data_IF_209402892904
#
_entry.id   IF_209402892904
#
_cell.length_a   1.000
_cell.length_b   1.000
_cell.length_c   1.000
_cell.angle_alpha   90.00
_cell.angle_beta   90.00
_cell.angle_gamma   90.00
#
_symmetry.space_group_name_H-M   'P 1'
#
loop_
_entity.id
_entity.type
_entity.pdbx_description
1 polymer ?
#
# COMPACT_ATOMS: atom_id res chain seq x y z
N UNK A 1 -12.67 33.32 -26.67
CA UNK A 1 -11.43 32.19 -27.78
C UNK A 1 -10.43 33.05 -28.02
N UNK A 2 -9.53 32.45 -26.45
CA UNK A 2 -7.94 32.77 -26.70
C UNK A 2 -6.97 32.27 -27.44
N UNK A 3 -6.59 32.52 -28.79
CA UNK A 3 -5.57 31.65 -29.71
C UNK A 3 -4.75 31.63 -28.44
N UNK A 4 -4.48 30.21 -28.24
CA UNK A 4 -3.26 29.89 -27.45
C UNK A 4 -1.85 29.93 -29.02
N UNK A 5 -0.88 30.22 -28.46
CA UNK A 5 0.16 30.83 -29.09
C UNK A 5 1.51 29.28 -28.73
N UNK A 6 2.06 28.34 -29.60
CA UNK A 6 2.89 27.56 -29.09
C UNK A 6 3.90 27.97 -28.52
N UNK A 7 4.52 27.83 -27.56
CA UNK A 7 6.24 28.14 -27.13
C UNK A 7 6.73 28.60 -28.41
N UNK A 8 7.58 29.76 -28.08
CA UNK A 8 7.99 30.77 -29.05
C UNK A 8 9.37 29.83 -29.97
N UNK A 9 10.02 28.89 -29.20
CA UNK A 9 11.32 28.38 -28.98
C UNK A 9 11.08 26.88 -29.38
N UNK A 10 9.80 26.33 -29.65
CA UNK A 10 9.77 25.16 -30.22
C UNK A 10 10.34 24.24 -31.63
N UNK A 11 10.84 23.48 -31.68
CA UNK A 11 11.39 22.79 -32.80
C UNK A 11 10.19 23.28 -34.00
N UNK A 12 9.28 22.39 -33.31
CA UNK A 12 7.90 22.43 -34.53
C UNK A 12 7.25 24.01 -34.42
N UNK A 13 7.47 24.85 -33.78
CA UNK A 13 7.20 26.29 -34.09
C UNK A 13 8.24 26.80 -35.16
N UNK A 14 9.17 26.38 -35.21
CA UNK A 14 10.41 26.56 -36.46
C UNK A 14 9.97 26.07 -37.39
N UNK A 15 9.57 24.70 -37.74
CA UNK A 15 9.26 24.12 -38.72
C UNK A 15 8.12 24.99 -39.43
N UNK A 16 7.05 25.50 -38.80
CA UNK A 16 5.79 26.30 -39.29
C UNK A 16 6.68 27.50 -39.70
N UNK A 17 7.32 28.00 -39.80
CA UNK A 17 8.20 29.47 -39.88
C UNK A 17 8.66 29.33 -41.14
N UNK A 18 9.27 28.48 -42.40
CA UNK A 18 10.16 28.07 -43.10
C UNK A 18 9.89 28.44 -44.37
N UNK A 19 8.17 28.50 -44.36
CA UNK A 19 7.69 28.80 -45.54
C UNK A 19 8.00 28.04 -46.92
N UNK A 20 8.27 27.14 -46.78
CA UNK A 20 8.76 25.89 -47.84
C UNK A 20 7.36 24.62 -47.50
N UNK A 21 5.93 24.67 -47.79
CA UNK A 21 4.84 23.59 -47.90
C UNK A 21 5.18 22.90 -46.46
N UNK A 22 4.45 21.75 -46.63
CA UNK A 22 3.96 20.67 -45.45
C UNK A 22 5.22 19.88 -45.11
N UNK A 23 6.58 20.63 -44.68
CA UNK A 23 7.68 19.68 -44.34
C UNK A 23 6.91 18.82 -42.80
N UNK A 24 6.63 18.07 -42.96
CA UNK A 24 6.55 17.17 -41.38
C UNK A 24 7.59 16.99 -41.16
N UNK A 25 7.92 17.40 -39.45
CA UNK A 25 9.15 17.04 -38.69
C UNK A 25 9.32 15.97 -38.99
N UNK A 26 10.63 15.31 -38.86
CA UNK A 26 11.10 13.88 -38.53
C UNK A 26 10.81 13.48 -36.93
N UNK A 27 10.39 14.58 -36.20
CA UNK A 27 9.79 14.24 -35.03
C UNK A 27 8.91 15.90 -34.72
N UNK A 28 7.71 14.49 -34.68
CA UNK A 28 6.87 16.37 -34.24
C UNK A 28 6.33 15.57 -32.75
N UNK A 29 6.11 16.57 -32.19
CA UNK A 29 6.03 17.07 -30.23
C UNK A 29 4.64 17.98 -30.36
N UNK A 30 4.11 17.48 -29.23
CA UNK A 30 2.87 18.45 -28.90
C UNK A 30 3.14 19.59 -28.89
N UNK A 31 2.11 21.15 -29.00
CA UNK A 31 2.19 22.54 -29.30
C UNK A 31 2.63 22.98 -27.73
N UNK A 32 2.00 22.70 -26.71
CA UNK A 32 1.05 23.17 -25.34
C UNK A 32 1.54 22.20 -24.36
N UNK A 33 1.72 22.56 -23.05
CA UNK A 33 1.99 21.59 -21.81
C UNK A 33 0.68 20.81 -21.79
N UNK A 34 -0.14 21.57 -21.94
CA UNK A 34 -1.53 20.27 -21.67
C UNK A 34 -1.74 19.64 -22.90
N UNK A 35 -1.50 19.40 -23.89
CA UNK A 35 -1.36 18.71 -24.76
C UNK A 35 -0.23 17.85 -24.67
N UNK A 36 0.87 18.43 -24.66
CA UNK A 36 2.30 17.51 -23.87
C UNK A 36 1.79 15.76 -22.78
N UNK A 37 1.28 16.49 -21.56
CA UNK A 37 0.60 15.91 -20.66
C UNK A 37 0.01 14.78 -20.88
N UNK A 38 -1.38 15.37 -22.20
CA UNK A 38 -2.00 14.49 -22.34
C UNK A 38 -2.02 13.15 -23.74
N UNK A 39 -0.67 13.87 -24.76
CA UNK A 39 0.05 13.02 -25.13
C UNK A 39 0.84 11.86 -24.60
N UNK A 40 1.51 12.03 -23.54
CA UNK A 40 1.95 10.95 -22.57
C UNK A 40 1.27 10.61 -21.92
N UNK A 41 0.25 10.93 -21.30
CA UNK A 41 -0.65 9.93 -20.75
C UNK A 41 -1.68 8.88 -21.49
N UNK A 42 -1.51 9.30 -22.90
CA UNK A 42 -2.30 8.53 -24.06
C UNK A 42 -1.08 7.44 -24.49
N UNK A 43 0.19 7.95 -25.06
CA UNK A 43 1.03 7.31 -25.25
C UNK A 43 2.03 6.02 -24.26
N UNK A 44 2.41 6.51 -23.44
CA UNK A 44 3.49 6.32 -22.24
C UNK A 44 2.38 5.79 -20.87
N UNK A 45 0.84 5.29 -20.46
CA UNK A 45 -0.10 5.09 -19.81
C UNK A 45 0.66 4.23 -18.48
N UNK A 46 1.73 3.43 -19.05
CA UNK A 46 2.27 3.26 -16.84
C UNK A 46 2.91 4.15 -17.09
N UNK A 47 3.96 4.77 -17.31
CA UNK A 47 4.64 5.66 -16.69
C UNK A 47 4.00 7.08 -16.43
N UNK A 48 2.84 7.24 -17.01
CA UNK A 48 2.63 8.62 -16.05
C UNK A 48 1.23 8.43 -15.46
N UNK A 49 1.29 6.77 -14.84
CA UNK A 49 -0.06 6.27 -13.85
C UNK A 49 0.37 6.86 -12.27
N UNK A 50 2.18 6.37 -12.87
CA UNK A 50 2.84 7.25 -11.42
C UNK A 50 2.51 8.20 -10.91
N UNK A 51 2.43 9.16 -11.89
CA UNK A 51 2.19 10.63 -11.46
C UNK A 51 0.90 11.24 -11.24
N UNK A 52 -0.03 10.49 -11.53
CA UNK A 52 -1.58 10.95 -11.82
C UNK A 52 -2.02 9.90 -11.10
N UNK A 53 -1.93 8.77 -10.45
CA UNK A 53 -2.57 7.76 -9.52
C UNK A 53 -2.74 8.57 -8.05
N UNK A 54 -3.72 8.87 -7.49
CA UNK A 54 -4.10 9.65 -6.45
C UNK A 54 -3.14 8.35 -5.23
N UNK A 55 -2.65 9.11 -4.48
CA UNK A 55 -2.02 8.01 -3.05
C UNK A 55 -2.57 7.00 -2.98
N UNK A 56 -2.47 6.20 -2.54
CA UNK A 56 -3.20 4.75 -2.06
C UNK A 56 -3.94 5.30 -0.75
N UNK A 57 -5.44 5.20 -0.63
CA UNK A 57 -6.03 5.67 0.71
C UNK A 57 -5.33 4.84 1.69
N UNK A 58 -5.00 5.78 2.88
CA UNK A 58 -4.65 5.60 4.28
C UNK A 58 -5.08 3.99 4.25
N UNK A 59 -4.59 2.89 5.08
CA UNK A 59 -4.78 1.84 5.06
C UNK A 59 -6.23 1.70 5.35
N UNK A 60 -6.97 0.71 4.31
CA UNK A 60 -8.04 0.13 3.98
C UNK A 60 -8.62 -1.06 4.84
N UNK A 61 -8.21 -1.23 5.85
CA UNK A 61 -8.24 -1.71 7.19
C UNK A 61 -9.60 -1.11 7.69
N UNK A 62 -10.68 -1.96 7.23
CA UNK A 62 -11.74 -1.42 8.30
C UNK A 62 -11.12 -1.38 9.95
N UNK A 63 -12.16 -0.07 10.64
CA UNK A 63 -11.96 -0.28 12.19
C UNK A 63 -12.10 -0.84 12.73
N UNK A 64 -10.90 -1.60 12.91
CA UNK A 64 -10.91 -3.32 13.67
C UNK A 64 -10.10 -3.38 14.91
N UNK A 65 -10.52 -3.93 15.95
CA UNK A 65 -10.05 -4.20 17.16
C UNK A 65 -8.50 -5.14 17.13
N UNK A 66 -7.96 -5.33 18.20
CA UNK A 66 -6.98 -6.93 17.75
C UNK A 66 -6.83 -7.48 19.07
N UNK A 67 -7.35 -8.58 19.16
CA UNK A 67 -7.42 -9.36 20.21
C UNK A 67 -6.15 -10.60 20.16
N UNK A 68 -5.41 -10.55 21.05
CA UNK A 68 -4.22 -11.12 20.97
C UNK A 68 -4.26 -13.00 22.03
N UNK A 69 -3.96 -14.08 21.45
CA UNK A 69 -3.88 -15.03 22.20
C UNK A 69 -2.69 -15.45 22.22
N UNK A 70 -2.50 -16.85 22.69
CA UNK A 70 -1.45 -17.65 23.03
C UNK A 70 -1.72 -18.39 21.51
N UNK A 71 0.05 -18.62 20.80
CA UNK A 71 -0.17 -19.44 19.94
C UNK A 71 -1.03 -20.96 19.27
N UNK A 72 -0.52 -21.52 21.01
CA UNK A 72 -1.37 -22.78 21.62
C UNK A 72 -3.03 -22.66 21.24
N UNK A 73 -3.74 -21.72 21.33
CA UNK A 73 -4.86 -22.00 21.13
C UNK A 73 -5.73 -21.38 19.65
N UNK A 74 -4.63 -20.97 19.06
CA UNK A 74 -5.50 -20.66 17.61
C UNK A 74 -6.27 -21.52 16.85
N UNK A 75 -6.22 -23.02 17.04
CA UNK A 75 -7.98 -23.89 16.66
C UNK A 75 -8.79 -23.17 17.62
N UNK A 76 -9.00 -22.85 18.67
CA UNK A 76 -10.46 -22.33 19.43
C UNK A 76 -10.65 -21.15 19.10
N UNK A 77 -9.68 -20.36 18.52
CA UNK A 77 -10.29 -18.72 18.30
C UNK A 77 -10.47 -19.17 16.68
N UNK A 78 -9.73 -19.47 16.05
CA UNK A 78 -9.92 -19.63 14.28
C UNK A 78 -11.88 -20.50 14.19
N UNK A 79 -11.88 -21.52 15.51
CA UNK A 79 -13.32 -21.97 15.77
C UNK A 79 -14.30 -21.09 15.92
N UNK A 80 -13.80 -20.44 16.64
CA UNK A 80 -15.09 -19.17 17.03
C UNK A 80 -15.20 -18.38 16.02
N UNK A 81 -13.78 -17.44 15.24
CA UNK A 81 -14.21 -17.29 14.39
C UNK A 81 -14.86 -17.54 12.89
N UNK A 82 -14.72 -18.49 12.66
CA UNK A 82 -15.34 -19.10 11.69
C UNK A 82 -17.00 -19.14 11.97
N UNK A 83 -17.26 -19.05 13.35
CA UNK A 83 -18.69 -18.71 13.44
C UNK A 83 -19.34 -17.35 12.74
N UNK A 84 -18.77 -16.27 12.79
CA UNK A 84 -18.83 -15.12 12.20
C UNK A 84 -17.84 -15.21 10.75
N UNK A 85 -18.57 -15.53 9.52
CA UNK A 85 -18.07 -15.25 8.33
C UNK A 85 -18.15 -13.74 8.11
N UNK A 86 -16.93 -13.54 7.74
CA UNK A 86 -16.47 -11.78 7.16
C UNK A 86 -16.20 -11.27 8.18
N UNK A 87 -16.03 -11.23 9.44
CA UNK A 87 -15.76 -10.50 10.65
C UNK A 87 -14.23 -10.40 10.52
N UNK A 88 -13.59 -11.03 10.86
CA UNK A 88 -12.25 -11.46 10.77
C UNK A 88 -11.53 -10.70 9.84
N UNK A 89 -10.63 -9.23 9.63
CA UNK A 89 -10.24 -8.96 8.67
C UNK A 89 -8.74 -8.83 8.71
N UNK A 90 -7.76 -10.15 9.47
CA UNK A 90 -6.53 -9.68 9.32
C UNK A 90 -6.53 -11.00 10.95
N UNK A 91 -5.45 -12.15 10.51
CA UNK A 91 -4.92 -13.11 11.36
C UNK A 91 -3.62 -13.34 11.27
N UNK A 92 -2.96 -13.87 11.74
CA UNK A 92 -1.21 -14.62 11.89
C UNK A 92 -0.80 -14.92 13.24
N UNK A 93 0.62 -15.22 13.31
CA UNK A 93 1.31 -15.46 14.45
C UNK A 93 2.42 -14.38 14.66
N UNK A 94 3.03 -14.47 15.53
CA UNK A 94 4.09 -12.96 15.97
C UNK A 94 4.71 -13.84 17.29
N UNK A 95 6.08 -13.10 16.96
CA UNK A 95 6.68 -13.50 18.17
C UNK A 95 6.35 -11.95 19.27
N UNK A 96 7.24 -12.29 20.23
CA UNK A 96 6.90 -10.84 21.19
C UNK A 96 7.21 -9.73 20.88
N UNK A 97 8.02 -9.68 20.05
CA UNK A 97 8.16 -8.36 19.21
C UNK A 97 7.69 -7.93 18.22
N UNK A 98 6.84 -8.42 17.95
CA UNK A 98 5.74 -8.40 16.98
C UNK A 98 5.96 -8.60 15.33
N UNK A 99 6.98 -9.57 15.10
CA UNK A 99 7.59 -10.12 14.10
C UNK A 99 6.47 -11.24 13.65
N UNK A 100 6.07 -10.75 12.24
CA UNK A 100 5.40 -11.83 11.30
C UNK A 100 6.32 -13.48 11.76
N UNK A 101 5.36 -14.69 12.17
CA UNK A 101 6.44 -15.86 12.24
C UNK A 101 5.58 -16.85 11.32
N UNK A 102 4.35 -16.82 11.14
CA UNK A 102 3.31 -17.35 10.11
C UNK A 102 1.77 -16.87 9.55
N UNK A 103 1.74 -16.82 8.47
CA UNK A 103 0.14 -16.15 8.22
C UNK A 103 -1.05 -17.35 8.73
N UNK A 104 -0.85 -18.67 8.65
CA UNK A 104 -1.70 -19.56 8.92
C UNK A 104 -0.94 -20.43 9.96
N UNK A 105 -2.14 -21.25 10.18
CA UNK A 105 -1.77 -23.04 11.43
C UNK A 105 -0.46 -24.01 10.78
N UNK A 106 -1.14 -23.84 9.26
CA UNK A 106 0.12 -25.10 8.64
C UNK A 106 1.28 -24.18 8.47
N UNK A 107 1.26 -23.40 7.99
CA UNK A 107 2.70 -22.92 8.08
C UNK A 107 3.35 -22.58 9.40
N UNK A 108 2.97 -22.00 10.42
CA UNK A 108 3.62 -21.81 11.99
C UNK A 108 3.49 -23.54 12.47
N UNK A 109 2.92 -24.76 12.07
CA UNK A 109 3.18 -26.26 12.26
C UNK A 109 4.40 -26.57 11.81
N UNK A 110 4.56 -26.07 10.27
CA UNK A 110 5.90 -26.80 9.60
C UNK A 110 6.95 -25.92 10.19
N UNK A 111 7.04 -24.66 10.55
CA UNK A 111 8.27 -23.93 10.65
C UNK A 111 9.20 -24.94 11.71
N UNK A 112 8.15 -26.14 12.26
CA UNK A 112 9.69 -26.85 13.27
C UNK A 112 10.34 -25.93 14.44
N UNK A 113 9.75 -24.67 15.00
CA UNK A 113 10.06 -23.87 15.77
C UNK A 113 9.15 -24.55 17.25
N UNK A 114 10.40 -25.04 17.82
CA UNK A 114 9.57 -24.82 19.47
C UNK A 114 8.79 -23.92 19.87
N UNK A 115 7.59 -24.12 19.72
CA UNK A 115 6.18 -23.03 19.84
C UNK A 115 6.78 -22.40 21.32
N UNK A 116 7.78 -21.53 20.92
CA UNK A 116 8.48 -20.57 22.29
C UNK A 116 6.76 -20.49 23.04
N UNK A 117 6.78 -20.20 24.61
CA UNK A 117 5.91 -20.03 25.30
C UNK A 117 5.40 -18.37 25.06
N UNK A 118 6.36 -17.62 23.96
CA UNK A 118 6.02 -16.12 24.12
C UNK A 118 5.82 -15.78 22.46
N UNK A 119 5.08 -16.82 21.84
CA UNK A 119 4.39 -16.97 20.37
C UNK A 119 3.36 -16.53 21.11
N UNK A 120 2.46 -15.86 19.85
CA UNK A 120 1.13 -15.48 20.00
C UNK A 120 0.16 -15.27 18.37
N UNK A 121 -0.54 -15.92 18.91
CA UNK A 121 -1.89 -15.40 17.89
C UNK A 121 -2.52 -14.30 17.25
N UNK A 122 -2.76 -13.71 16.52
CA UNK A 122 -3.43 -12.28 16.37
C UNK A 122 -4.33 -12.67 15.37
N UNK A 123 -5.39 -11.64 15.84
CA UNK A 123 -6.94 -11.88 15.33
C UNK A 123 -7.43 -10.51 15.30
N UNK A 124 -7.23 -9.40 14.09
CA UNK A 124 -8.38 -8.59 14.08
C UNK A 124 -9.56 -8.14 13.21
N UNK A 125 -10.09 -8.10 14.22
CA UNK A 125 -12.13 -8.26 14.19
C UNK A 125 -12.92 -6.49 14.18
N UNK A 126 -13.64 -6.81 12.96
CA UNK A 126 -14.01 -4.73 12.33
C UNK A 126 -14.71 -4.86 13.95
N UNK A 127 -15.09 -3.50 14.48
CA UNK A 127 -15.42 -2.91 15.35
C UNK A 127 -16.79 -3.36 14.84
N UNK A 128 -17.10 -3.04 13.85
CA UNK A 128 -18.78 -3.32 13.92
C UNK A 128 -19.34 -4.34 14.08
N UNK A 129 -18.65 -5.72 14.19
CA UNK A 129 -18.96 -7.13 14.22
C UNK A 129 -18.91 -7.43 15.69
N UNK A 130 -20.08 -6.53 16.28
CA UNK A 130 -20.10 -6.57 17.71
C UNK A 130 -20.14 -8.24 18.56
N UNK A 131 -20.64 -8.88 17.80
CA UNK A 131 -21.28 -10.62 18.09
C UNK A 131 -19.55 -11.50 18.10
N UNK A 132 -18.43 -11.33 16.90
CA UNK A 132 -17.75 -12.01 16.85
C UNK A 132 -16.00 -11.00 17.21
N UNK A 133 -16.47 -9.70 18.13
CA UNK A 133 -15.86 -9.39 18.99
C UNK A 133 -15.92 -9.99 20.42
N UNK A 134 -16.95 -10.18 20.82
CA UNK A 134 -17.72 -10.42 22.10
C UNK A 134 -17.66 -11.93 22.01
N UNK A 135 -17.30 -12.92 21.42
CA UNK A 135 -16.99 -14.15 20.98
C UNK A 135 -15.62 -14.66 21.10
N UNK A 136 -14.71 -13.54 20.89
CA UNK A 136 -13.80 -13.93 20.82
C UNK A 136 -12.96 -12.78 22.41
N UNK A 137 -13.58 -12.05 22.83
CA UNK A 137 -13.39 -11.81 24.20
C UNK A 137 -13.65 -12.62 25.29
N UNK A 138 -14.80 -13.49 24.75
CA UNK A 138 -15.19 -14.48 25.84
C UNK A 138 -13.97 -15.99 25.69
N UNK A 139 -13.44 -15.87 24.64
CA UNK A 139 -12.60 -16.97 24.70
C UNK A 139 -10.86 -16.31 25.91
N UNK A 140 -10.74 -15.25 26.31
CA UNK A 140 -9.77 -14.44 27.08
C UNK A 140 -8.76 -14.56 26.43
N UNK A 141 -8.51 -13.90 25.38
CA UNK A 141 -7.24 -12.95 24.92
C UNK A 141 -6.53 -12.37 25.95
N UNK A 142 -5.07 -12.26 25.97
CA UNK A 142 -4.21 -12.17 26.58
C UNK A 142 -4.20 -10.62 26.59
N UNK A 143 -4.38 -9.55 25.31
CA UNK A 143 -4.78 -8.77 25.41
C UNK A 143 -5.72 -8.34 23.93
N UNK A 144 -6.25 -7.19 24.74
CA UNK A 144 -7.52 -6.53 23.48
C UNK A 144 -6.79 -4.82 23.30
N UNK A 145 -7.27 -4.10 22.01
CA UNK A 145 -7.24 -3.10 21.83
C UNK A 145 -8.11 -2.18 22.99
N UNK A 146 -8.11 -1.13 23.52
CA UNK A 146 -8.59 -0.74 24.22
C UNK A 146 -10.19 -0.04 23.30
N UNK A 147 -9.79 0.45 22.37
CA UNK A 147 -10.51 1.26 21.30
C UNK A 147 -10.31 1.16 20.01
N UNK A 148 -11.30 1.26 18.94
CA UNK A 148 -10.67 1.47 17.43
C UNK A 148 -9.82 2.22 17.04
N UNK A 149 -9.30 3.19 17.75
CA UNK A 149 -7.78 4.36 17.61
C UNK A 149 -6.78 2.99 17.89
N UNK A 150 -6.79 2.96 19.14
CA UNK A 150 -5.29 1.23 19.32
C UNK A 150 -5.77 0.10 18.79
N UNK A 151 -6.69 -0.01 18.33
CA UNK A 151 -6.94 -1.19 17.56
C UNK A 151 -6.14 -1.15 15.39
N UNK A 152 -6.49 0.49 15.33
CA UNK A 152 -5.66 0.46 14.14
C UNK A 152 -4.22 0.64 14.32
N UNK A 153 -4.04 1.33 15.28
CA UNK A 153 -2.44 1.32 15.76
C UNK A 153 -1.65 -0.22 15.80
N UNK A 154 -2.11 -0.98 16.32
CA UNK A 154 -1.91 -2.53 16.58
C UNK A 154 -2.22 -3.25 15.31
N UNK A 155 -3.37 -2.90 14.84
CA UNK A 155 -3.21 -3.73 13.01
C UNK A 155 -1.93 -3.24 12.81
N UNK A 156 -1.85 -1.81 12.17
CA UNK A 156 -0.40 -1.44 11.78
C UNK A 156 0.96 -2.25 11.92
N UNK A 157 1.14 -2.08 13.66
CA UNK A 157 2.08 -2.97 13.94
C UNK A 157 2.43 -4.39 14.22
N UNK A 158 1.14 -5.24 13.55
CA UNK A 158 1.44 -6.41 13.10
C UNK A 158 0.89 -6.80 11.97
N UNK A 159 0.13 -5.74 10.99
CA UNK A 159 -0.20 -6.21 9.62
C UNK A 159 0.44 -5.11 8.80
N UNK A 160 1.61 -4.67 9.01
CA UNK A 160 2.40 -3.71 8.20
C UNK A 160 2.33 -3.89 6.97
N UNK A 161 1.10 -3.28 5.92
CA UNK A 161 1.14 -3.20 4.78
C UNK A 161 2.55 -3.16 3.63
N UNK A 162 2.59 -3.82 3.02
CA UNK A 162 4.24 -3.81 2.00
C UNK A 162 4.61 -2.26 1.97
N UNK A 163 5.66 -2.13 2.07
CA UNK A 163 6.77 -0.60 2.64
C UNK A 163 6.78 -0.48 1.16
N UNK A 164 6.47 0.60 0.41
CA UNK A 164 6.61 1.23 -0.64
C UNK A 164 7.84 1.39 0.18
N UNK A 165 9.05 1.06 -0.69
CA UNK A 165 10.54 1.45 -0.38
C UNK A 165 10.18 2.72 -1.47
N UNK A 166 10.64 3.66 -0.38
CA UNK A 166 11.20 4.87 -1.09
C UNK A 166 12.45 5.14 -1.77
N UNK A 167 12.59 4.98 -2.57
CA UNK A 167 13.90 4.95 -3.56
C UNK A 167 14.58 6.36 -2.86
N UNK A 168 15.51 5.91 -2.17
CA UNK A 168 16.78 6.78 -1.80
C UNK A 168 17.32 7.36 -2.99
N UNK A 169 16.94 8.91 -3.18
CA UNK A 169 17.18 9.74 -3.86
C UNK A 169 19.13 10.20 -3.76
N UNK A 170 19.72 9.35 -4.76
CA UNK A 170 20.99 9.33 -4.34
C UNK A 170 21.12 10.95 -4.93
N UNK A 171 21.77 12.11 -4.23
CA UNK A 171 22.26 13.15 -4.23
C UNK A 171 23.61 12.90 -5.18
N UNK A 172 23.49 13.42 -7.04
CA UNK A 172 24.77 13.04 -7.71
C UNK A 172 25.75 14.19 -7.26
N UNK A 173 26.21 14.06 -6.47
CA UNK A 173 27.51 15.64 -6.53
C UNK A 173 27.59 15.69 -7.68
N UNK A 174 27.37 17.09 -8.23
CA UNK A 174 27.85 17.85 -9.14
C UNK A 174 29.10 18.54 -9.16
N UNK A 175 30.20 17.95 -8.84
CA UNK A 175 31.48 18.06 -8.69
C UNK A 175 31.94 17.43 -10.42
N UNK A 176 32.67 18.54 -10.93
CA UNK A 176 33.64 18.32 -11.92
C UNK A 176 33.20 17.89 -13.34
N UNK A 177 32.94 19.05 -13.78
CA UNK A 177 33.38 19.39 -15.30
C UNK A 177 33.26 21.24 -16.03
N UNK A 178 34.03 21.46 -15.59
CA UNK A 178 34.89 22.47 -15.94
C UNK A 178 36.55 22.54 -16.41
N UNK A 179 37.06 21.88 -17.29
CA UNK A 179 38.07 21.60 -18.08
C UNK A 179 37.97 21.47 -19.43
#
# INVERSE_FOLDING_TARGET
>A
WTRFQPAADSPAAACLRSGSGPALPGLWTPLTPITKAATMQTLFPDDTDLLTRPPPPPSLLPPSLVHVFPSARCKDVLAAAALHDGAVTGSGFFSEQREPLAADEAEFEALQREKEDSDVFVVAVSVEAVAATEALAALQPIAVSASAEEGLADCDAYFPGPVQEEEDDEDVDDANLLG
#
